data_IF_791256104150
#
_entry.id   IF_791256104150
#
_cell.length_a   1.000
_cell.length_b   1.000
_cell.length_c   1.000
_cell.angle_alpha   90.00
_cell.angle_beta   90.00
_cell.angle_gamma   90.00
#
_symmetry.space_group_name_H-M   'P 1'
#
loop_
_entity.id
_entity.type
_entity.pdbx_description
1 polymer ?
#
# COMPACT_ATOMS: atom_id res chain seq x y z
N UNK A 1 -51.80 50.25 -12.49
CA UNK A 1 -50.84 51.32 -13.27
C UNK A 1 -49.88 49.99 -14.21
N UNK A 2 -50.37 49.43 -15.54
CA UNK A 2 -49.32 48.76 -16.42
C UNK A 2 -48.18 49.34 -16.64
N UNK A 3 -46.80 48.79 -16.97
CA UNK A 3 -45.81 49.09 -17.34
C UNK A 3 -45.49 48.06 -18.42
N UNK A 4 -45.24 48.38 -19.46
CA UNK A 4 -44.90 47.47 -20.54
C UNK A 4 -43.51 46.78 -20.69
N UNK A 5 -42.72 46.18 -20.65
CA UNK A 5 -41.31 45.41 -21.02
C UNK A 5 -41.28 46.30 -22.56
N UNK A 6 -39.79 46.69 -23.40
CA UNK A 6 -39.58 46.26 -24.42
C UNK A 6 -38.29 45.04 -24.67
N UNK A 7 -39.08 44.49 -25.57
CA UNK A 7 -38.01 43.35 -26.57
C UNK A 7 -37.17 44.38 -27.22
N UNK A 8 -35.87 44.08 -27.25
CA UNK A 8 -34.77 44.41 -27.93
C UNK A 8 -34.06 42.95 -28.46
N UNK A 9 -34.48 42.27 -29.45
CA UNK A 9 -33.33 41.74 -30.50
C UNK A 9 -32.07 42.56 -30.78
N UNK A 10 -31.01 42.22 -30.90
CA UNK A 10 -30.01 42.05 -31.68
C UNK A 10 -29.47 40.27 -32.03
N UNK A 11 -29.29 40.00 -32.69
CA UNK A 11 -28.62 38.47 -33.32
C UNK A 11 -27.36 39.20 -33.93
N UNK A 12 -26.39 38.59 -33.96
CA UNK A 12 -25.20 38.64 -34.50
C UNK A 12 -24.49 37.53 -34.58
N UNK A 13 -24.27 37.12 -35.51
CA UNK A 13 -24.01 35.77 -36.09
C UNK A 13 -22.48 36.28 -36.40
N UNK A 14 -21.25 36.04 -35.23
CA UNK A 14 -19.95 36.30 -36.26
C UNK A 14 -19.33 34.36 -36.13
N UNK A 15 -19.67 34.13 -37.35
CA UNK A 15 -18.83 32.73 -38.30
C UNK A 15 -17.20 33.22 -38.47
N UNK A 16 -16.65 32.85 -37.44
CA UNK A 16 -14.92 32.34 -37.46
C UNK A 16 -14.24 31.21 -37.90
N UNK A 17 -14.34 31.10 -39.19
CA UNK A 17 -13.86 29.84 -40.19
C UNK A 17 -12.33 29.51 -39.69
N UNK A 18 -11.95 29.00 -38.87
CA UNK A 18 -10.24 29.05 -38.50
C UNK A 18 -9.51 27.81 -39.47
N UNK A 19 -9.04 27.59 -40.34
CA UNK A 19 -8.97 26.54 -41.22
C UNK A 19 -7.90 26.03 -40.31
N UNK A 20 -7.73 24.66 -39.99
CA UNK A 20 -7.14 24.10 -38.96
C UNK A 20 -5.65 23.33 -40.44
N UNK A 21 -4.36 23.76 -40.12
CA UNK A 21 -3.68 23.20 -40.79
C UNK A 21 -3.04 21.92 -40.27
N UNK A 22 -3.69 20.80 -40.29
CA UNK A 22 -3.20 19.65 -39.92
C UNK A 22 -1.63 19.60 -40.62
N UNK A 23 -0.53 19.64 -39.42
CA UNK A 23 1.15 19.34 -39.65
C UNK A 23 0.89 18.13 -39.01
N UNK A 24 1.43 17.16 -39.96
CA UNK A 24 1.42 15.55 -39.55
C UNK A 24 3.34 15.44 -39.15
N UNK A 25 3.43 15.30 -38.07
CA UNK A 25 4.88 15.09 -37.80
C UNK A 25 4.46 13.48 -37.35
N UNK A 26 5.12 12.81 -38.23
CA UNK A 26 5.01 11.32 -37.88
C UNK A 26 6.89 11.12 -37.44
N UNK A 27 6.49 10.90 -35.87
CA UNK A 27 7.69 10.35 -35.28
C UNK A 27 7.89 9.07 -35.07
N UNK A 28 8.87 8.39 -36.15
CA UNK A 28 8.90 7.27 -36.39
C UNK A 28 9.84 6.86 -35.01
N UNK A 29 9.04 5.63 -34.96
CA UNK A 29 9.63 4.92 -33.37
C UNK A 29 10.91 4.41 -34.10
N UNK A 30 12.39 4.44 -32.85
CA UNK A 30 12.90 3.57 -32.98
C UNK A 30 12.86 1.90 -32.72
N UNK A 31 13.32 1.30 -33.19
CA UNK A 31 13.36 -0.25 -33.11
C UNK A 31 13.78 -0.50 -31.77
N UNK A 32 12.73 -1.09 -31.13
CA UNK A 32 13.45 -1.84 -30.02
C UNK A 32 14.58 -3.00 -29.94
N UNK A 33 15.62 -2.93 -29.62
CA UNK A 33 16.49 -3.52 -29.71
C UNK A 33 15.99 -4.86 -28.59
N UNK A 34 16.36 -5.81 -29.60
CA UNK A 34 15.90 -6.91 -28.62
C UNK A 34 17.03 -7.86 -27.62
N UNK A 35 16.63 -7.72 -26.30
CA UNK A 35 17.99 -8.23 -25.44
C UNK A 35 18.31 -9.59 -25.62
N UNK A 36 19.90 -9.34 -26.22
CA UNK A 36 20.35 -10.35 -26.68
C UNK A 36 20.45 -11.80 -25.77
N UNK A 37 19.92 -13.02 -26.09
CA UNK A 37 19.99 -14.29 -25.07
C UNK A 37 21.61 -14.35 -24.38
N UNK A 38 21.19 -14.21 -23.31
CA UNK A 38 22.53 -14.87 -22.08
C UNK A 38 23.21 -16.22 -22.73
N UNK A 39 24.43 -16.12 -23.18
CA UNK A 39 25.71 -16.82 -23.57
C UNK A 39 25.15 -18.65 -23.05
N UNK A 40 25.76 -19.99 -23.29
CA UNK A 40 25.12 -20.93 -22.74
C UNK A 40 26.53 -21.49 -21.96
N UNK A 41 26.08 -22.48 -20.90
CA UNK A 41 26.85 -22.38 -19.38
C UNK A 41 28.19 -23.11 -20.23
N UNK A 42 29.11 -23.20 -19.78
CA UNK A 42 30.05 -23.30 -19.77
C UNK A 42 30.67 -24.82 -19.16
N UNK A 43 30.82 -25.88 -20.13
CA UNK A 43 30.73 -27.44 -18.99
C UNK A 43 32.21 -27.06 -18.29
N UNK A 44 32.08 -27.05 -17.08
CA UNK A 44 33.08 -27.56 -16.10
C UNK A 44 33.29 -28.89 -16.21
N UNK A 45 34.63 -29.13 -15.99
CA UNK A 45 35.06 -30.71 -16.72
C UNK A 45 35.00 -31.31 -15.09
N UNK A 46 34.91 -32.37 -14.77
CA UNK A 46 34.85 -33.15 -13.97
C UNK A 46 36.06 -33.38 -13.42
N UNK A 47 36.70 -32.95 -12.34
CA UNK A 47 38.34 -33.23 -12.16
C UNK A 47 37.02 -35.01 -11.08
N UNK A 48 38.69 -35.17 -11.46
CA UNK A 48 38.20 -36.97 -10.80
C UNK A 48 38.97 -36.82 -9.08
N UNK A 49 38.20 -37.17 -8.42
CA UNK A 49 37.96 -37.16 -6.32
C UNK A 49 39.13 -37.62 -6.24
N UNK A 50 39.01 -36.71 -5.17
CA UNK A 50 39.66 -36.55 -3.56
C UNK A 50 39.52 -37.53 -2.39
N UNK A 51 40.44 -38.12 -1.76
CA UNK A 51 39.97 -39.11 -1.14
C UNK A 51 39.56 -38.00 -0.10
N UNK A 52 38.33 -38.99 1.03
CA UNK A 52 37.98 -38.08 1.94
C UNK A 52 38.70 -38.31 3.30
N UNK A 53 38.99 -37.30 3.75
CA UNK A 53 39.89 -37.03 5.13
C UNK A 53 39.09 -37.77 6.00
N UNK A 54 39.98 -38.51 7.31
CA UNK A 54 39.22 -39.43 8.32
C UNK A 54 38.46 -38.07 9.09
N UNK A 55 37.54 -38.81 9.88
CA UNK A 55 36.28 -37.83 10.57
C UNK A 55 37.33 -37.42 11.79
N UNK A 56 37.53 -36.25 12.01
CA UNK A 56 38.06 -35.35 13.40
C UNK A 56 36.83 -35.62 14.22
N UNK A 57 37.37 -36.11 15.57
CA UNK A 57 37.77 -36.34 17.03
C UNK A 57 36.31 -35.50 17.16
N UNK A 58 35.14 -35.91 17.82
CA UNK A 58 33.84 -35.29 18.11
C UNK A 58 34.37 -34.24 19.10
N UNK A 59 34.64 -32.68 19.36
CA UNK A 59 35.11 -32.32 20.31
C UNK A 59 33.90 -32.07 21.53
N UNK A 60 33.80 -33.02 22.59
CA UNK A 60 32.63 -32.35 23.91
C UNK A 60 32.31 -30.91 23.81
N UNK A 61 31.14 -30.96 23.33
CA UNK A 61 29.81 -29.86 23.85
C UNK A 61 30.39 -29.56 25.36
N UNK A 62 30.64 -27.84 24.75
CA UNK A 62 30.44 -27.44 26.02
C UNK A 62 29.47 -27.18 26.27
N UNK A 63 28.99 -27.41 27.31
CA UNK A 63 27.74 -26.98 28.39
C UNK A 63 27.77 -25.56 28.14
N UNK A 64 27.37 -25.02 27.48
CA UNK A 64 26.78 -23.56 27.61
C UNK A 64 25.64 -23.14 28.26
N UNK A 65 26.03 -22.49 29.48
CA UNK A 65 24.90 -22.34 30.19
C UNK A 65 23.61 -21.53 29.72
N UNK A 66 22.55 -22.30 29.94
CA UNK A 66 21.32 -21.35 29.50
C UNK A 66 21.22 -19.96 29.21
N UNK A 67 21.74 -18.98 28.35
CA UNK A 67 21.47 -17.66 28.54
C UNK A 67 20.30 -17.49 29.11
N UNK A 68 20.16 -16.47 29.75
CA UNK A 68 18.41 -15.69 30.79
C UNK A 68 17.71 -15.67 29.49
N UNK A 69 16.66 -16.56 29.94
CA UNK A 69 15.44 -16.58 28.31
C UNK A 69 15.00 -14.77 29.02
N UNK A 70 15.39 -13.98 27.67
CA UNK A 70 15.07 -12.99 27.45
C UNK A 70 13.39 -13.02 27.42
N UNK A 71 12.77 -11.88 28.60
CA UNK A 71 10.99 -12.40 28.17
C UNK A 71 10.78 -11.56 26.92
N UNK A 72 11.18 -12.14 26.06
CA UNK A 72 10.69 -11.24 24.25
C UNK A 72 9.27 -11.66 24.31
N UNK A 73 8.93 -12.75 25.18
CA UNK A 73 7.45 -13.24 25.34
C UNK A 73 6.00 -12.18 26.10
N UNK A 74 6.58 -11.21 26.87
CA UNK A 74 6.12 -10.33 27.47
C UNK A 74 6.15 -9.03 26.86
N UNK A 75 6.89 -8.85 26.43
CA UNK A 75 6.72 -7.47 25.38
C UNK A 75 5.98 -7.67 23.78
N UNK A 76 5.97 -8.91 23.04
CA UNK A 76 5.42 -9.31 21.98
C UNK A 76 3.35 -9.40 22.20
N UNK A 77 3.30 -10.47 23.48
CA UNK A 77 1.80 -10.03 23.77
C UNK A 77 1.23 -9.19 24.03
N UNK A 78 1.89 -8.39 24.51
CA UNK A 78 1.72 -6.37 25.38
C UNK A 78 1.32 -5.86 23.93
N UNK A 79 1.87 -5.75 22.87
CA UNK A 79 1.75 -5.63 21.47
C UNK A 79 0.46 -5.89 20.96
N UNK A 80 0.62 -7.44 20.89
CA UNK A 80 -0.80 -8.00 20.20
C UNK A 80 -2.21 -7.72 20.87
N UNK A 81 -1.56 -7.38 22.47
CA UNK A 81 -3.09 -7.27 23.41
C UNK A 81 -3.17 -5.82 22.57
N UNK A 82 -2.51 -4.93 22.83
CA UNK A 82 -2.76 -3.37 21.54
C UNK A 82 -3.70 -3.33 20.71
N UNK A 83 -2.81 -4.56 19.60
CA UNK A 83 -3.68 -4.58 18.60
C UNK A 83 -4.82 -5.39 18.35
N UNK A 84 -5.27 -6.38 18.95
CA UNK A 84 -6.17 -6.67 19.24
C UNK A 84 -7.79 -6.06 19.97
N UNK A 85 -7.11 -5.17 21.20
CA UNK A 85 -8.00 -4.26 21.29
C UNK A 85 -7.80 -2.43 20.77
N UNK A 86 -7.43 -2.65 19.59
CA UNK A 86 -6.99 -1.02 19.29
C UNK A 86 -7.41 0.20 19.18
N UNK A 87 -7.08 0.83 19.58
CA UNK A 87 -7.39 1.87 19.91
C UNK A 87 -7.80 3.00 18.44
N UNK A 88 -6.91 1.95 17.47
CA UNK A 88 -7.16 3.01 16.20
C UNK A 88 -8.13 2.12 14.93
N UNK A 89 -8.85 3.16 14.25
CA UNK A 89 -9.82 2.64 14.01
C UNK A 89 -9.65 2.39 12.34
N UNK A 90 -9.75 1.45 11.56
CA UNK A 90 -9.99 1.45 10.30
C UNK A 90 -10.40 2.37 9.51
N UNK A 91 -9.97 2.96 8.30
CA UNK A 91 -10.82 3.80 7.29
C UNK A 91 -11.13 2.60 6.16
N UNK A 92 -12.17 2.74 5.74
CA UNK A 92 -12.68 2.60 4.83
C UNK A 92 -13.33 2.82 3.20
N UNK A 93 -12.58 2.51 2.44
CA UNK A 93 -12.69 3.12 0.93
C UNK A 93 -14.07 2.68 0.04
N UNK A 94 -14.51 3.25 -1.13
CA UNK A 94 -15.42 3.29 -2.00
C UNK A 94 -14.96 2.17 -2.98
N UNK A 95 -15.76 1.46 -3.81
CA UNK A 95 -15.33 0.87 -5.17
C UNK A 95 -14.26 1.11 -5.84
N UNK A 96 -13.18 0.85 -6.07
CA UNK A 96 -12.07 1.43 -6.72
C UNK A 96 -11.37 2.57 -6.73
N UNK A 97 -11.27 2.78 -5.80
CA UNK A 97 -11.26 4.43 -4.88
C UNK A 97 -10.00 3.95 -4.02
N UNK A 98 -9.23 4.94 -3.63
CA UNK A 98 -8.17 4.98 -2.76
C UNK A 98 -8.71 7.03 -1.73
N UNK A 99 -9.60 7.60 -2.60
CA UNK A 99 -9.93 9.15 -1.78
C UNK A 99 -10.34 8.69 -0.27
N UNK A 100 -10.07 9.58 0.08
CA UNK A 100 -10.86 9.45 1.38
C UNK A 100 -11.65 10.02 1.79
N UNK A 101 -13.02 9.68 2.18
CA UNK A 101 -14.03 10.55 1.92
C UNK A 101 -14.32 10.90 3.58
N UNK A 102 -15.05 12.16 3.97
CA UNK A 102 -15.45 12.92 4.76
C UNK A 102 -15.14 12.35 6.37
N UNK A 103 -15.88 10.91 6.12
CA UNK A 103 -15.77 9.93 7.28
C UNK A 103 -14.47 9.35 7.40
N UNK A 104 -13.54 8.63 6.42
CA UNK A 104 -12.55 8.47 6.54
C UNK A 104 -11.48 9.62 7.35
N UNK A 105 -11.71 10.80 6.53
CA UNK A 105 -10.71 12.03 7.53
C UNK A 105 -11.39 12.05 9.22
N UNK A 106 -12.42 12.09 9.21
CA UNK A 106 -12.71 11.65 10.93
C UNK A 106 -12.15 10.76 11.62
N UNK A 107 -11.94 9.44 10.95
CA UNK A 107 -11.71 8.25 11.31
C UNK A 107 -9.91 8.70 11.57
N UNK A 108 -9.53 9.16 10.72
CA UNK A 108 -7.85 10.01 11.03
C UNK A 108 -7.79 10.86 11.57
N UNK A 109 -8.43 11.49 11.53
CA UNK A 109 -8.39 12.62 12.94
C UNK A 109 -8.06 12.37 14.22
N UNK A 110 -9.07 11.46 14.24
CA UNK A 110 -9.03 10.68 15.59
C UNK A 110 -8.32 9.66 16.15
N UNK A 111 -7.08 9.01 15.30
CA UNK A 111 -6.14 7.97 14.74
C UNK A 111 -5.20 9.04 15.69
N UNK A 112 -5.08 10.24 14.92
CA UNK A 112 -4.21 10.86 14.86
C UNK A 112 -4.08 11.61 16.38
N UNK A 113 -5.09 11.78 16.99
CA UNK A 113 -5.21 12.11 18.53
C UNK A 113 -4.51 11.57 18.79
N UNK A 114 -5.06 10.08 19.06
CA UNK A 114 -4.30 9.04 20.05
C UNK A 114 -3.30 8.49 19.60
N UNK A 115 -2.56 8.96 18.42
CA UNK A 115 -0.83 8.99 17.82
C UNK A 115 0.14 9.77 18.52
N UNK A 116 -0.93 11.23 18.84
CA UNK A 116 -0.14 12.11 19.63
C UNK A 116 0.41 11.80 20.90
N UNK A 117 -0.66 11.52 21.53
CA UNK A 117 -0.70 11.03 22.87
C UNK A 117 0.42 9.47 23.34
N UNK A 118 0.63 8.83 22.23
CA UNK A 118 1.96 7.69 22.02
C UNK A 118 2.70 8.43 21.23
N UNK A 119 3.44 9.06 21.85
CA UNK A 119 4.99 9.48 20.55
C UNK A 119 5.73 8.41 20.36
N UNK A 120 5.64 7.68 20.89
CA UNK A 120 7.08 6.56 20.83
C UNK A 120 5.96 5.24 19.61
N UNK A 121 4.98 5.27 19.34
CA UNK A 121 4.19 4.05 18.57
C UNK A 121 4.69 4.56 17.31
N UNK A 122 5.15 3.39 16.93
CA UNK A 122 5.32 3.15 15.25
C UNK A 122 4.00 2.00 15.00
N UNK A 123 3.41 2.84 13.83
CA UNK A 123 2.47 1.64 13.40
C UNK A 123 2.69 1.39 11.64
N UNK A 124 1.88 0.34 11.41
CA UNK A 124 1.66 -0.07 9.96
C UNK A 124 0.43 0.12 9.40
N UNK A 125 0.47 0.70 8.23
CA UNK A 125 -1.13 1.34 7.50
C UNK A 125 -0.92 0.21 6.50
N UNK A 126 -2.07 -0.94 6.80
CA UNK A 126 -1.93 -2.24 5.67
C UNK A 126 -3.09 -1.18 4.96
N UNK A 127 -2.80 -1.80 3.59
CA UNK A 127 -4.25 -1.48 2.23
C UNK A 127 -4.63 -2.86 2.16
N UNK A 128 -5.92 -2.59 1.72
CA UNK A 128 -6.61 -3.78 1.50
C UNK A 128 -7.96 -3.49 0.19
N UNK A 129 -8.30 -4.95 -0.38
CA UNK A 129 -9.11 -4.53 -1.73
C UNK A 129 -10.32 -5.61 -1.23
N UNK A 130 -11.47 -5.90 -2.14
CA UNK A 130 -11.93 -6.84 -1.98
C UNK A 130 -11.58 -7.54 -3.26
N UNK A 131 -12.47 -8.67 -3.18
CA UNK A 131 -11.74 -10.39 -3.95
C UNK A 131 -11.77 -9.57 -5.87
N UNK A 132 -12.34 -8.55 -5.70
CA UNK A 132 -12.80 -8.42 -7.53
C UNK A 132 -11.44 -7.63 -8.53
N UNK A 133 -11.28 -8.46 -9.60
CA UNK A 133 -10.02 -7.33 -10.22
C UNK A 133 -8.29 -8.78 -9.81
N UNK A 134 -7.24 -8.40 -10.67
CA UNK A 134 -6.40 -9.18 -10.43
C UNK A 134 -5.65 -8.89 -9.52
N UNK A 135 -5.16 -9.54 -9.23
CA UNK A 135 -4.01 -9.70 -7.48
C UNK A 135 -3.24 -8.51 -7.65
N UNK A 136 -2.45 -7.95 -8.71
CA UNK A 136 -1.33 -7.01 -9.50
C UNK A 136 -2.02 -5.97 -9.16
N UNK A 137 -3.47 -5.86 -9.68
CA UNK A 137 -3.85 -4.68 -9.51
C UNK A 137 -4.54 -4.16 -7.44
N UNK A 138 -4.91 -5.29 -7.40
CA UNK A 138 -5.24 -5.07 -5.90
C UNK A 138 -4.16 -4.90 -5.09
N UNK A 139 -3.29 -5.06 -5.29
CA UNK A 139 -1.73 -4.62 -4.95
C UNK A 139 -1.73 -3.39 -4.66
N UNK A 140 -1.46 -2.64 -6.45
CA UNK A 140 -1.43 -1.28 -6.23
C UNK A 140 -2.46 -0.36 -5.74
N UNK A 141 -3.82 -1.09 -5.61
CA UNK A 141 -5.04 -0.17 -5.35
C UNK A 141 -4.69 0.13 -3.58
N UNK A 142 -4.07 -1.87 -2.78
CA UNK A 142 -3.95 -1.22 -1.32
C UNK A 142 -3.15 -0.18 -1.08
N UNK A 143 -1.83 -0.12 -1.54
CA UNK A 143 -0.81 0.71 -1.72
C UNK A 143 -1.29 2.20 -1.82
N UNK A 144 -2.07 2.23 -3.17
CA UNK A 144 -2.32 3.65 -2.79
C UNK A 144 -3.58 4.32 -2.02
N UNK A 145 -4.52 3.01 -0.76
CA UNK A 145 -5.30 3.69 0.29
C UNK A 145 -4.40 3.64 1.24
N UNK A 146 -3.18 2.86 1.68
CA UNK A 146 -2.52 3.00 2.48
C UNK A 146 -1.80 3.94 2.21
N UNK A 147 -1.46 4.31 1.56
CA UNK A 147 -0.41 5.61 0.95
C UNK A 147 -1.32 7.13 1.36
N UNK A 148 -2.30 7.26 0.83
CA UNK A 148 -3.53 8.16 0.77
C UNK A 148 -4.04 8.35 2.51
N UNK A 149 -4.07 7.22 3.24
CA UNK A 149 -3.94 7.48 5.01
C UNK A 149 -3.04 8.08 5.20
N UNK A 150 -1.87 7.63 4.95
CA UNK A 150 -0.45 7.63 5.61
C UNK A 150 -0.15 9.45 5.28
N UNK A 151 -0.41 10.01 4.09
CA UNK A 151 -0.32 11.47 3.62
C UNK A 151 -0.99 12.10 4.68
N UNK A 152 -2.28 11.45 4.99
CA UNK A 152 -3.79 12.44 5.67
C UNK A 152 -2.46 12.86 7.12
N UNK A 153 -2.50 11.56 7.51
CA UNK A 153 -1.83 11.82 8.98
C UNK A 153 -0.33 12.31 8.88
N UNK A 154 0.27 12.43 7.48
CA UNK A 154 1.42 13.43 8.01
C UNK A 154 0.93 14.64 8.08
N UNK A 155 -0.44 15.09 6.96
CA UNK A 155 -0.70 16.59 6.83
C UNK A 155 -0.98 16.91 8.17
N UNK A 156 -1.77 16.11 9.20
CA UNK A 156 -2.09 16.20 10.69
C UNK A 156 -1.28 16.72 11.73
N UNK A 157 0.90 16.36 11.20
CA UNK A 157 1.73 16.69 12.21
C UNK A 157 2.09 15.46 12.46
N UNK A 158 1.72 14.15 12.30
CA UNK A 158 2.18 12.79 12.65
C UNK A 158 3.91 13.10 11.79
N UNK A 159 5.09 12.16 12.57
CA UNK A 159 6.44 12.46 11.49
C UNK A 159 6.24 11.31 10.95
N UNK A 160 6.90 11.03 9.89
CA UNK A 160 6.58 9.84 8.70
C UNK A 160 7.64 8.95 8.89
N UNK A 161 8.49 8.77 9.46
CA UNK A 161 9.74 7.61 9.83
C UNK A 161 8.28 6.57 10.90
N UNK A 162 7.43 7.31 11.36
CA UNK A 162 6.37 6.56 12.29
C UNK A 162 5.37 5.79 11.66
N UNK A 163 5.39 6.12 10.26
CA UNK A 163 4.01 6.00 9.68
C UNK A 163 4.74 5.04 8.40
N UNK A 164 4.48 3.36 8.81
CA UNK A 164 5.14 2.33 7.67
C UNK A 164 3.52 2.41 6.47
N UNK A 165 3.93 1.80 5.16
CA UNK A 165 2.74 1.09 4.77
C UNK A 165 3.34 -0.03 3.94
N UNK A 166 2.24 -1.42 4.19
CA UNK A 166 2.38 -2.17 3.56
C UNK A 166 0.78 -2.50 2.60
N UNK A 167 0.93 -3.24 1.30
CA UNK A 167 -0.44 -3.23 0.90
C UNK A 167 -0.11 -4.96 0.64
N UNK A 168 -1.76 -5.60 1.20
CA UNK A 168 -1.82 -6.68 1.12
C UNK A 168 -2.87 -7.13 -0.08
N UNK A 169 -3.48 -6.55 -0.83
CA UNK A 169 -4.04 -6.22 -1.91
C UNK A 169 -5.43 -7.06 -1.64
N UNK A 170 -5.69 -8.00 -2.35
CA UNK A 170 -7.00 -8.48 -1.92
C UNK A 170 -6.77 -10.14 -1.31
N UNK A 171 -5.49 -10.88 -1.29
CA UNK A 171 -5.09 -11.81 -0.21
C UNK A 171 -5.19 -11.86 1.01
N UNK A 172 -5.98 -10.94 1.59
CA UNK A 172 -5.21 -11.28 3.43
C UNK A 172 -7.48 -10.72 3.52
N UNK A 173 -8.75 -11.24 3.29
CA UNK A 173 -9.62 -10.77 3.30
C UNK A 173 -9.75 -10.62 5.20
N UNK A 174 -10.62 -9.35 5.19
CA UNK A 174 -11.56 -9.59 6.72
C UNK A 174 -12.45 -10.47 6.84
N UNK A 175 -13.47 -9.76 6.12
CA UNK A 175 -14.71 -11.02 5.41
C UNK A 175 -14.53 -11.46 4.68
N UNK A 176 -14.75 -13.10 4.65
CA UNK A 176 -14.57 -13.91 3.65
C UNK A 176 -15.80 -14.01 3.07
N UNK A 177 -16.88 -13.38 3.01
CA UNK A 177 -18.44 -13.24 2.48
C UNK A 177 -17.85 -12.80 1.22
N UNK A 178 -18.88 -13.27 0.22
CA UNK A 178 -18.86 -12.28 -1.54
C UNK A 178 -20.12 -11.61 -1.81
N UNK A 179 -20.11 -11.19 -0.93
CA UNK A 179 -21.29 -10.20 -1.12
C UNK A 179 -21.06 -8.94 -0.14
N UNK A 180 -21.48 -7.47 -1.27
CA UNK A 180 -21.50 -6.15 -0.89
C UNK A 180 -20.83 -5.90 0.66
N UNK A 181 -21.83 -6.23 1.25
CA UNK A 181 -21.09 -6.05 2.73
C UNK A 181 -20.14 -6.06 3.09
N UNK A 182 -19.18 -7.82 2.98
CA UNK A 182 -18.44 -8.22 3.11
C UNK A 182 -17.13 -7.57 1.88
N UNK A 183 -17.41 -7.02 1.00
CA UNK A 183 -16.52 -6.67 0.27
C UNK A 183 -16.17 -4.73 0.90
N UNK A 184 -17.47 -4.15 1.22
CA UNK A 184 -17.35 -3.02 2.05
C UNK A 184 -16.35 -2.73 3.21
N UNK A 185 -16.64 -4.06 4.08
CA UNK A 185 -15.68 -4.50 5.01
C UNK A 185 -13.93 -4.76 4.57
N UNK A 186 -13.91 -5.16 3.49
CA UNK A 186 -12.31 -5.58 2.83
C UNK A 186 -11.71 -4.65 2.25
N UNK A 187 -12.55 -3.45 1.90
CA UNK A 187 -11.92 -2.33 1.36
C UNK A 187 -11.81 -1.48 2.26
N UNK A 188 -10.30 -1.31 3.03
CA UNK A 188 -9.77 -0.73 3.95
C UNK A 188 -8.35 -0.18 4.22
N UNK A 189 -7.98 0.47 4.88
CA UNK A 189 -7.02 0.78 5.53
C UNK A 189 -6.69 0.82 7.04
N UNK A 190 -6.02 -0.24 7.66
CA UNK A 190 -5.72 -1.05 8.50
C UNK A 190 -5.03 -0.64 9.51
N UNK A 191 -4.20 -0.04 10.82
CA UNK A 191 -3.68 0.04 11.89
C UNK A 191 -3.02 -0.57 12.42
N UNK A 192 -2.10 -1.08 11.97
CA UNK A 192 -1.00 -2.19 13.02
C UNK A 192 0.00 -1.30 13.79
N UNK A 193 -0.33 -1.15 15.23
CA UNK A 193 0.68 -0.86 15.82
C UNK A 193 2.29 -1.87 16.04
N UNK A 194 3.06 -1.74 15.98
CA UNK A 194 4.72 -2.46 15.34
C UNK A 194 5.19 -2.11 16.30
N UNK A 195 5.54 -0.73 17.06
CA UNK A 195 6.63 -0.48 18.30
C UNK A 195 5.77 0.44 18.85
N UNK A 196 6.36 0.45 20.43
CA UNK A 196 5.70 1.58 21.48
C UNK A 196 7.15 1.57 22.37
#
# INVERSE_FOLDING_TARGET
>A
MRRRVPTGIWVTALVLTVALAATACGKKKAPIARPSAPPPPVATDTAPGRPSAPPEPVRDAAIVPPEPVRDESVSSASLDDLNRTSPLRPVFFELDSSDLSAEGQRVLNSNAAVLKQHATWTITIEGHCDERGSAEYNLALGERRALSARAYLISLGLPADRLRTVSYGKEFPFDPGHEESAYAKNRRAHFVITAK
#
